data_IF_916601156610
#
_entry.id   IF_916601156610
#
_cell.length_a   1.000
_cell.length_b   1.000
_cell.length_c   1.000
_cell.angle_alpha   90.00
_cell.angle_beta   90.00
_cell.angle_gamma   90.00
#
_symmetry.space_group_name_H-M   'P 1'
#
loop_
_entity.id
_entity.type
_entity.pdbx_description
1 polymer ?
#
# COMPACT_ATOMS: atom_id res chain seq x y z
N UNK A 1 -29.78 9.55 4.89
CA UNK A 1 -28.77 9.26 6.43
C UNK A 1 -28.69 7.77 7.14
N UNK A 2 -28.03 7.71 6.15
CA UNK A 2 -26.94 6.41 6.35
C UNK A 2 -25.66 6.55 5.93
N UNK A 3 -25.04 7.72 5.95
CA UNK A 3 -23.72 7.47 5.77
C UNK A 3 -22.96 8.00 6.95
N UNK A 4 -22.93 7.77 7.92
CA UNK A 4 -22.21 8.26 8.74
C UNK A 4 -21.76 6.58 9.68
N UNK A 5 -22.03 5.53 9.20
CA UNK A 5 -21.45 4.14 10.04
C UNK A 5 -20.10 3.54 9.36
N UNK A 6 -19.48 4.18 8.34
CA UNK A 6 -18.49 3.08 7.79
C UNK A 6 -17.21 3.58 8.19
N UNK A 7 -16.91 4.49 9.46
CA UNK A 7 -15.71 4.81 9.82
C UNK A 7 -15.22 4.50 11.19
N UNK A 8 -16.05 3.60 11.58
CA UNK A 8 -15.84 2.40 13.05
C UNK A 8 -15.13 1.66 12.80
N UNK A 9 -15.41 0.68 11.97
CA UNK A 9 -13.69 -0.16 11.60
C UNK A 9 -12.62 -0.04 11.85
N UNK A 10 -11.71 1.05 11.77
CA UNK A 10 -10.48 0.95 11.87
C UNK A 10 -10.20 1.61 13.27
N UNK A 11 -11.31 1.75 13.91
CA UNK A 11 -10.40 2.23 15.63
C UNK A 11 -10.75 1.51 16.93
N UNK A 12 -10.43 0.41 16.62
CA UNK A 12 -10.62 -1.20 17.81
C UNK A 12 -9.16 -0.73 18.33
N UNK A 13 -8.09 -0.27 18.10
CA UNK A 13 -6.77 -0.44 18.52
C UNK A 13 -5.94 0.58 19.20
N UNK A 14 -7.05 1.63 19.22
CA UNK A 14 -6.63 3.02 20.24
C UNK A 14 -7.03 2.78 21.92
N UNK A 15 -6.05 2.13 22.91
CA UNK A 15 -6.59 2.17 23.76
C UNK A 15 -5.47 3.32 24.26
N UNK A 16 -6.52 3.90 24.05
CA UNK A 16 -5.95 6.00 24.89
C UNK A 16 -6.51 5.45 26.15
N UNK A 17 -4.98 5.75 26.69
CA UNK A 17 -4.69 5.77 27.93
C UNK A 17 -4.95 6.70 28.66
N UNK A 18 -6.05 7.11 28.92
CA UNK A 18 -6.37 8.44 29.31
C UNK A 18 -7.73 8.15 30.26
N UNK A 19 -7.96 8.48 31.21
CA UNK A 19 -8.67 8.57 31.68
C UNK A 19 -9.31 7.72 32.64
N UNK A 20 -8.59 7.34 32.88
CA UNK A 20 -9.29 6.48 34.74
C UNK A 20 -8.73 7.10 35.52
N UNK A 21 -9.48 8.19 35.51
CA UNK A 21 -9.55 9.05 37.02
C UNK A 21 -10.80 8.18 37.77
N UNK A 22 -10.10 7.11 38.07
CA UNK A 22 -11.25 6.62 39.09
C UNK A 22 -10.92 7.27 40.38
N UNK A 23 -12.46 7.64 40.98
CA UNK A 23 -12.21 7.24 42.50
C UNK A 23 -12.52 6.02 43.22
N UNK A 24 -11.60 6.09 44.12
CA UNK A 24 -11.58 4.78 45.12
C UNK A 24 -12.82 5.11 45.98
N UNK A 25 -14.06 4.85 45.77
CA UNK A 25 -15.13 4.87 46.74
C UNK A 25 -15.18 3.39 47.26
N UNK A 26 -14.67 3.32 48.69
CA UNK A 26 -15.05 1.73 49.08
C UNK A 26 -16.66 2.01 49.25
N UNK A 27 -17.22 1.22 48.20
CA UNK A 27 -18.48 0.96 48.37
C UNK A 27 -18.61 -0.66 49.03
N UNK A 28 -19.52 -0.55 49.08
CA UNK A 28 -19.84 -2.54 49.84
C UNK A 28 -19.87 -3.07 48.90
N UNK A 29 -19.51 -4.28 48.83
CA UNK A 29 -19.78 -5.18 48.09
C UNK A 29 -21.41 -5.72 47.74
N UNK A 30 -21.31 -4.74 46.70
CA UNK A 30 -23.01 -4.90 46.45
C UNK A 30 -22.48 -6.40 44.65
N UNK A 31 -23.48 -7.01 45.49
CA UNK A 31 -23.71 -8.05 44.24
C UNK A 31 -24.26 -7.55 43.14
N UNK A 32 -23.51 -7.79 41.86
CA UNK A 32 -23.33 -6.91 40.55
C UNK A 32 -24.82 -7.68 39.93
N UNK A 33 -25.99 -7.13 39.62
CA UNK A 33 -27.06 -7.02 38.94
C UNK A 33 -26.68 -7.68 37.53
N UNK A 34 -27.20 -9.23 37.20
CA UNK A 34 -27.46 -9.68 35.83
C UNK A 34 -27.87 -8.74 35.18
N UNK A 35 -27.92 -8.43 33.92
CA UNK A 35 -28.23 -7.43 32.88
C UNK A 35 -28.92 -8.34 32.18
N UNK A 36 -28.23 -9.17 31.26
CA UNK A 36 -28.29 -9.89 30.81
C UNK A 36 -27.65 -11.79 30.61
N UNK A 37 -28.01 -12.76 30.01
CA UNK A 37 -27.84 -14.26 29.75
C UNK A 37 -27.58 -14.34 28.86
N UNK A 38 -26.06 -14.73 28.24
CA UNK A 38 -26.04 -14.91 26.51
C UNK A 38 -25.66 -16.42 27.01
N UNK A 39 -26.42 -17.38 26.63
CA UNK A 39 -25.76 -19.19 26.61
C UNK A 39 -25.79 -19.38 28.22
N UNK A 40 -24.72 -19.92 28.10
CA UNK A 40 -24.25 -20.14 29.42
C UNK A 40 -23.48 -19.05 30.22
N UNK A 41 -23.31 -18.04 30.16
CA UNK A 41 -22.57 -16.84 30.42
C UNK A 41 -23.25 -15.50 30.83
N UNK A 42 -22.60 -14.71 31.54
CA UNK A 42 -23.79 -13.28 31.25
C UNK A 42 -23.01 -11.75 31.47
N UNK A 43 -23.73 -10.80 31.37
CA UNK A 43 -23.61 -9.83 31.25
C UNK A 43 -24.04 -9.04 32.73
N UNK A 44 -23.14 -8.62 32.94
CA UNK A 44 -23.60 -7.41 34.15
C UNK A 44 -23.58 -5.73 34.05
N UNK A 45 -24.47 -5.29 35.11
CA UNK A 45 -24.88 -4.29 35.12
C UNK A 45 -23.47 -3.16 35.16
N UNK A 46 -22.76 -3.50 36.12
CA UNK A 46 -21.07 -3.43 36.13
C UNK A 46 -20.17 -2.91 34.42
N UNK A 47 -20.65 -4.55 33.49
CA UNK A 47 -19.68 -4.56 32.66
C UNK A 47 -20.52 -3.21 32.05
N UNK A 48 -21.64 -3.26 32.04
CA UNK A 48 -22.21 -2.07 30.74
C UNK A 48 -22.05 -0.68 31.12
N UNK A 49 -22.06 -0.31 32.64
CA UNK A 49 -21.93 0.80 33.06
C UNK A 49 -20.17 1.21 32.66
N UNK A 50 -19.42 0.16 32.68
CA UNK A 50 -18.22 0.59 32.38
C UNK A 50 -17.73 0.68 30.67
N UNK A 51 -18.64 -0.05 30.00
CA UNK A 51 -18.83 0.12 28.60
C UNK A 51 -19.40 1.73 28.22
N UNK A 52 -20.55 1.27 28.75
CA UNK A 52 -20.90 3.53 28.65
C UNK A 52 -20.02 4.35 29.05
N UNK A 53 -19.13 4.43 30.01
CA UNK A 53 -18.23 5.35 30.10
C UNK A 53 -17.30 5.25 29.12
N UNK A 54 -16.72 4.10 28.71
CA UNK A 54 -15.75 4.34 27.68
C UNK A 54 -15.90 4.85 26.16
N UNK A 55 -17.55 4.28 26.05
CA UNK A 55 -17.86 4.69 24.35
C UNK A 55 -18.46 6.22 24.85
N UNK A 56 -18.66 6.90 25.78
CA UNK A 56 -18.87 8.69 26.31
C UNK A 56 -17.23 9.06 25.81
N UNK A 57 -16.74 8.53 26.61
CA UNK A 57 -15.30 9.17 26.48
C UNK A 57 -14.62 9.08 25.22
N UNK A 58 -14.58 7.88 24.42
CA UNK A 58 -14.28 7.89 22.78
C UNK A 58 -14.82 8.87 22.01
N UNK A 59 -16.06 9.00 22.25
CA UNK A 59 -17.03 10.01 21.82
C UNK A 59 -16.62 11.26 21.60
N UNK A 60 -16.40 11.98 23.06
CA UNK A 60 -15.83 12.93 23.55
C UNK A 60 -14.59 13.32 23.00
N UNK A 61 -13.56 12.45 22.91
CA UNK A 61 -12.24 12.43 22.46
C UNK A 61 -12.01 12.64 21.07
N UNK A 62 -13.01 12.22 20.01
CA UNK A 62 -13.40 11.98 18.59
C UNK A 62 -13.72 13.47 18.40
N UNK A 63 -14.32 14.01 19.30
CA UNK A 63 -15.50 15.38 18.90
C UNK A 63 -16.38 15.32 18.40
N UNK A 64 -17.31 13.98 18.56
CA UNK A 64 -18.31 13.69 17.66
C UNK A 64 -19.75 13.84 18.72
N UNK A 65 -20.58 14.28 18.44
CA UNK A 65 -21.78 14.17 18.61
C UNK A 65 -22.27 13.63 19.38
N UNK A 66 -22.94 13.65 20.75
CA UNK A 66 -23.56 12.57 21.93
C UNK A 66 -24.60 12.27 21.22
N UNK A 67 -24.71 11.15 20.96
CA UNK A 67 -26.17 10.50 21.02
C UNK A 67 -27.42 10.77 21.78
N UNK A 68 -28.78 10.28 21.70
CA UNK A 68 -29.43 10.50 22.77
C UNK A 68 -29.22 8.89 23.71
N UNK A 69 -29.24 9.22 25.14
CA UNK A 69 -28.79 8.47 25.90
C UNK A 69 -29.72 6.98 25.55
N UNK A 70 -30.60 6.70 25.18
CA UNK A 70 -31.31 5.44 25.14
C UNK A 70 -30.89 5.01 23.80
N UNK A 71 -30.42 5.79 23.08
CA UNK A 71 -29.52 5.02 21.54
C UNK A 71 -28.25 4.43 22.05
N UNK A 72 -27.91 5.42 22.90
CA UNK A 72 -26.18 4.73 23.17
C UNK A 72 -26.35 3.44 24.04
N UNK A 73 -27.22 3.58 25.16
CA UNK A 73 -27.41 2.24 25.81
C UNK A 73 -27.75 1.21 24.98
N UNK A 74 -28.60 1.21 24.01
CA UNK A 74 -29.01 0.17 23.05
C UNK A 74 -27.87 -0.40 21.81
N UNK A 75 -27.07 0.33 22.18
CA UNK A 75 -26.08 -0.04 20.73
C UNK A 75 -24.87 -0.41 21.70
N UNK A 76 -24.41 0.27 23.29
CA UNK A 76 -23.61 -0.96 24.42
C UNK A 76 -24.12 -1.61 24.41
N UNK A 77 -25.38 -2.10 24.88
CA UNK A 77 -25.52 -3.36 25.22
C UNK A 77 -25.69 -4.43 24.44
N UNK A 78 -26.34 -4.55 22.69
CA UNK A 78 -25.95 -5.10 21.49
C UNK A 78 -24.25 -5.11 21.27
N UNK A 79 -23.08 -4.08 21.50
CA UNK A 79 -22.06 -4.45 21.63
C UNK A 79 -21.87 -5.22 22.06
N UNK A 80 -21.74 -5.16 23.55
CA UNK A 80 -21.39 -6.51 24.88
C UNK A 80 -21.87 -7.82 24.10
N UNK A 81 -23.20 -7.98 24.10
CA UNK A 81 -23.87 -9.32 23.43
C UNK A 81 -22.88 -9.89 22.28
N UNK A 82 -23.20 -8.89 21.46
CA UNK A 82 -22.46 -9.40 20.03
C UNK A 82 -20.70 -10.22 20.54
N UNK A 83 -20.16 -9.06 21.38
CA UNK A 83 -18.29 -9.63 22.23
C UNK A 83 -18.82 -10.67 22.88
N UNK A 84 -19.61 -10.85 23.49
CA UNK A 84 -19.84 -12.35 24.67
C UNK A 84 -20.23 -13.55 23.32
N UNK A 85 -20.66 -13.42 22.37
CA UNK A 85 -21.32 -14.33 21.68
C UNK A 85 -19.74 -14.83 20.56
N UNK A 86 -19.15 -13.78 20.67
CA UNK A 86 -17.69 -14.23 19.65
C UNK A 86 -16.91 -14.80 20.78
N UNK A 87 -16.48 -14.15 21.64
CA UNK A 87 -16.06 -15.16 22.78
C UNK A 87 -16.37 -16.37 23.08
N UNK A 88 -17.41 -16.59 22.87
CA UNK A 88 -17.95 -18.11 23.28
C UNK A 88 -18.15 -18.70 22.07
N UNK A 89 -17.94 -18.51 21.07
CA UNK A 89 -17.83 -18.97 19.63
C UNK A 89 -16.31 -19.48 19.60
N UNK A 90 -15.49 -18.33 20.04
CA UNK A 90 -14.00 -18.41 19.97
C UNK A 90 -13.70 -20.12 20.55
N UNK A 91 -13.94 -19.92 22.07
CA UNK A 91 -14.18 -21.46 22.46
C UNK A 91 -15.01 -22.28 22.35
N UNK A 92 -15.68 -22.68 21.66
CA UNK A 92 -16.66 -23.77 20.99
C UNK A 92 -16.01 -23.80 19.83
N UNK A 93 -15.36 -23.19 18.93
CA UNK A 93 -14.39 -23.82 18.29
C UNK A 93 -13.15 -23.82 17.84
N UNK A 94 -12.50 -23.79 19.11
CA UNK A 94 -10.98 -24.14 19.22
C UNK A 94 -9.86 -22.98 19.63
N UNK A 95 -10.48 -21.88 19.37
CA UNK A 95 -9.22 -20.77 19.31
C UNK A 95 -9.30 -20.27 20.75
N UNK A 96 -7.53 -20.62 20.89
CA UNK A 96 -7.23 -19.77 21.58
C UNK A 96 -5.81 -18.94 21.53
N UNK A 97 -5.63 -18.39 22.49
CA UNK A 97 -4.52 -17.59 23.24
C UNK A 97 -3.67 -17.92 23.90
N UNK A 98 -2.36 -18.07 23.17
CA UNK A 98 -1.14 -18.67 23.93
C UNK A 98 -0.49 -17.28 24.93
N UNK A 99 0.13 -18.21 26.19
CA UNK A 99 0.97 -16.77 26.51
C UNK A 99 1.77 -15.93 26.11
N UNK A 100 2.61 -16.73 25.08
CA UNK A 100 3.56 -15.66 23.90
C UNK A 100 2.75 -14.82 23.22
N UNK A 101 1.70 -15.20 22.82
CA UNK A 101 0.29 -14.46 21.84
C UNK A 101 0.25 -13.27 22.43
N UNK A 102 -0.46 -13.67 24.06
CA UNK A 102 -0.22 -12.81 24.95
C UNK A 102 1.15 -11.68 25.53
N UNK A 103 2.00 -12.22 25.55
CA UNK A 103 3.18 -11.58 25.80
C UNK A 103 3.73 -10.55 24.89
N UNK A 104 3.37 -10.98 23.60
CA UNK A 104 3.66 -10.02 22.19
C UNK A 104 2.63 -8.45 22.01
N UNK A 105 1.60 -9.12 22.39
CA UNK A 105 0.30 -7.90 22.40
C UNK A 105 0.59 -7.09 23.66
N UNK A 106 1.35 -7.38 24.71
CA UNK A 106 1.41 -6.42 25.48
C UNK A 106 2.42 -5.59 25.38
N UNK A 107 3.89 -6.08 24.55
CA UNK A 107 4.98 -5.90 24.13
C UNK A 107 4.43 -4.46 23.04
N UNK A 108 3.06 -4.97 22.21
CA UNK A 108 2.68 -4.12 21.44
C UNK A 108 2.09 -2.79 21.85
N UNK A 109 1.35 -3.04 22.86
CA UNK A 109 0.53 -1.91 23.51
C UNK A 109 1.86 -0.96 23.72
N UNK A 110 3.00 -1.40 24.46
CA UNK A 110 3.70 -0.88 25.19
C UNK A 110 4.80 0.31 23.81
N UNK A 111 5.18 -0.78 22.72
CA UNK A 111 5.34 0.15 21.55
C UNK A 111 4.61 0.99 21.18
N UNK A 112 3.34 1.20 20.92
CA UNK A 112 2.24 1.94 20.17
C UNK A 112 2.48 2.81 21.01
N UNK A 113 2.58 3.09 22.61
CA UNK A 113 2.83 4.23 23.64
C UNK A 113 3.95 4.84 24.06
N UNK A 114 4.96 4.14 23.60
CA UNK A 114 6.00 4.45 23.05
C UNK A 114 6.74 4.32 24.83
N UNK A 115 6.60 3.15 25.23
CA UNK A 115 6.67 2.78 26.55
C UNK A 115 7.62 1.26 26.60
N UNK A 116 8.20 0.79 27.62
CA UNK A 116 8.43 -0.39 27.88
C UNK A 116 7.74 -1.06 28.71
N UNK A 117 7.23 -2.48 28.41
CA UNK A 117 5.94 -3.01 29.13
C UNK A 117 5.95 -3.12 31.03
N UNK A 118 7.26 -2.88 31.63
CA UNK A 118 7.45 -2.58 32.65
C UNK A 118 7.21 -1.02 33.24
N UNK A 119 6.96 -0.26 32.20
CA UNK A 119 6.32 1.07 32.17
C UNK A 119 4.90 0.95 32.48
N UNK A 120 4.10 -0.01 31.34
CA UNK A 120 3.01 0.05 31.21
C UNK A 120 2.41 -0.50 32.55
N UNK A 121 2.80 -1.78 33.00
CA UNK A 121 2.36 -2.28 34.23
C UNK A 121 2.46 -1.46 35.70
N UNK A 122 3.47 -0.69 35.61
CA UNK A 122 3.69 0.43 36.96
C UNK A 122 2.43 1.82 36.61
N UNK A 123 2.08 1.89 35.25
CA UNK A 123 0.79 2.52 34.74
C UNK A 123 -0.43 2.46 34.92
N UNK A 124 -0.12 0.69 34.67
CA UNK A 124 -1.82 0.09 35.50
C UNK A 124 -2.00 0.07 36.73
N UNK A 125 -0.26 -0.10 37.48
CA UNK A 125 -1.04 0.00 38.71
C UNK A 125 -1.12 1.29 39.25
N UNK A 126 -0.89 2.49 38.98
CA UNK A 126 -1.08 4.23 39.23
C UNK A 126 -2.67 4.07 39.28
N UNK A 127 -3.15 3.95 37.91
CA UNK A 127 -4.64 3.81 37.64
C UNK A 127 -5.34 2.93 38.28
N UNK A 128 -4.65 2.31 39.13
CA UNK A 128 -5.66 1.18 39.77
C UNK A 128 -6.25 -0.13 39.03
N UNK A 129 -5.60 0.06 37.75
CA UNK A 129 -6.29 -1.20 37.17
C UNK A 129 -5.37 -2.65 37.88
N UNK A 130 -5.76 -3.77 37.73
CA UNK A 130 -5.07 -5.10 38.15
C UNK A 130 -4.69 -5.39 37.13
N UNK A 131 -3.40 -6.25 37.12
CA UNK A 131 -2.46 -6.56 36.00
C UNK A 131 -3.12 -7.79 35.30
N UNK A 132 -4.10 -8.78 35.98
CA UNK A 132 -4.67 -9.99 35.50
C UNK A 132 -6.02 -9.69 34.70
N UNK A 133 -6.75 -8.42 35.37
CA UNK A 133 -7.91 -8.11 34.78
C UNK A 133 -7.08 -7.39 33.41
N UNK A 134 -6.37 -6.80 33.07
CA UNK A 134 -5.86 -6.02 31.89
C UNK A 134 -5.26 -7.27 31.17
N UNK A 135 -4.87 -8.49 31.48
CA UNK A 135 -4.27 -9.31 30.60
C UNK A 135 -5.51 -10.38 30.20
N UNK A 136 -6.70 -10.23 30.87
CA UNK A 136 -8.15 -11.19 30.81
C UNK A 136 -8.48 -10.10 29.53
N UNK A 137 -9.04 -8.49 30.15
CA UNK A 137 -9.47 -7.90 28.93
C UNK A 137 -8.85 -8.01 27.36
N UNK A 138 -7.12 -8.01 27.22
CA UNK A 138 -6.21 -8.01 25.92
C UNK A 138 -6.48 -9.77 25.67
N UNK A 139 -6.64 -10.67 26.21
CA UNK A 139 -7.16 -11.81 26.06
C UNK A 139 -8.33 -12.23 25.04
N UNK A 140 -9.35 -11.70 25.83
CA UNK A 140 -10.88 -11.66 25.03
C UNK A 140 -10.74 -11.18 24.27
N UNK A 141 -10.09 -9.74 24.02
CA UNK A 141 -10.26 -8.82 22.63
C UNK A 141 -9.23 -9.60 21.54
N UNK A 142 -8.19 -10.39 21.60
CA UNK A 142 -7.43 -11.28 20.79
C UNK A 142 -8.17 -12.42 20.24
N UNK A 143 -9.05 -12.46 21.30
CA UNK A 143 -10.11 -14.15 20.60
C UNK A 143 -10.71 -13.31 19.65
N UNK A 144 -11.61 -12.44 20.18
CA UNK A 144 -12.89 -11.65 19.05
C UNK A 144 -11.93 -11.57 17.88
N UNK A 145 -10.69 -10.73 17.77
CA UNK A 145 -10.05 -10.64 16.61
C UNK A 145 -9.69 -11.51 15.46
N UNK A 146 -9.25 -12.88 16.49
CA UNK A 146 -8.99 -14.10 15.75
C UNK A 146 -9.97 -14.58 15.28
N UNK A 147 -10.98 -14.89 15.55
CA UNK A 147 -12.39 -15.13 15.09
C UNK A 147 -12.75 -14.18 13.79
N UNK A 148 -13.20 -12.59 13.67
CA UNK A 148 -12.61 -12.05 13.12
C UNK A 148 -12.09 -12.41 12.09
N UNK A 149 -10.80 -12.34 11.94
CA UNK A 149 -9.85 -12.97 11.04
C UNK A 149 -9.91 -14.19 10.12
N UNK A 150 -10.38 -15.23 11.27
CA UNK A 150 -10.79 -16.47 10.34
C UNK A 150 -11.61 -16.64 9.66
N UNK A 151 -13.13 -16.41 10.41
CA UNK A 151 -14.73 -16.43 9.75
C UNK A 151 -15.18 -15.27 9.14
N UNK A 152 -14.11 -14.28 9.28
CA UNK A 152 -14.98 -13.24 8.68
C UNK A 152 -13.76 -12.53 6.98
N UNK A 153 -12.23 -12.40 7.21
CA UNK A 153 -11.94 -11.88 6.29
C UNK A 153 -10.95 -12.47 5.82
N UNK A 154 -10.66 -14.03 6.05
CA UNK A 154 -10.13 -15.00 5.28
C UNK A 154 -10.80 -15.65 4.40
N UNK A 155 -12.08 -15.19 4.65
CA UNK A 155 -12.97 -15.99 3.48
C UNK A 155 -13.79 -15.12 2.68
N UNK A 156 -12.84 -14.04 2.49
CA UNK A 156 -13.06 -12.60 1.78
C UNK A 156 -12.31 -13.00 0.26
N UNK A 157 -12.78 -12.87 -0.65
CA UNK A 157 -11.90 -12.81 -2.31
C UNK A 157 -12.48 -11.75 -2.90
N UNK A 158 -11.34 -11.11 -3.47
CA UNK A 158 -11.91 -9.81 -4.30
C UNK A 158 -11.38 -9.96 -5.80
N UNK A 159 -12.06 -10.75 -6.31
CA UNK A 159 -11.21 -10.96 -7.53
C UNK A 159 -11.34 -9.41 -8.91
N UNK A 160 -10.43 -10.12 -9.88
CA UNK A 160 -10.06 -9.27 -10.92
C UNK A 160 -11.57 -8.78 -11.66
N UNK A 161 -12.67 -9.35 -11.93
CA UNK A 161 -13.69 -8.96 -12.43
C UNK A 161 -14.43 -7.72 -11.77
N UNK A 162 -14.45 -8.17 -10.18
CA UNK A 162 -15.04 -6.79 -9.46
C UNK A 162 -14.56 -5.17 -10.04
N UNK A 163 -12.91 -5.97 -9.46
CA UNK A 163 -12.20 -4.49 -9.76
C UNK A 163 -12.31 -3.90 -11.37
N UNK A 164 -12.71 -4.88 -12.12
CA UNK A 164 -12.70 -4.13 -13.96
C UNK A 164 -13.82 -3.58 -13.76
N UNK A 165 -15.02 -4.04 -13.39
CA UNK A 165 -16.49 -3.57 -13.17
C UNK A 165 -16.79 -2.49 -12.23
N UNK A 166 -15.95 -2.06 -11.14
CA UNK A 166 -15.91 -0.61 -10.59
C UNK A 166 -15.10 0.37 -11.64
N UNK A 167 -13.87 -0.09 -12.55
CA UNK A 167 -12.75 0.92 -12.91
C UNK A 167 -13.71 1.09 -14.76
N UNK A 168 -14.62 0.12 -14.99
CA UNK A 168 -15.74 0.36 -16.54
C UNK A 168 -17.05 1.36 -15.81
N UNK A 169 -17.14 1.69 -14.57
CA UNK A 169 -18.27 2.44 -14.05
C UNK A 169 -17.41 3.65 -13.74
N UNK A 170 -16.41 3.96 -13.47
CA UNK A 170 -15.93 5.04 -12.99
C UNK A 170 -15.12 5.88 -14.10
N UNK A 171 -14.34 4.82 -15.11
CA UNK A 171 -14.10 5.72 -16.18
C UNK A 171 -15.39 6.34 -17.32
N UNK A 172 -16.53 5.81 -17.08
CA UNK A 172 -17.80 6.53 -17.93
C UNK A 172 -18.35 7.74 -16.85
N UNK A 173 -17.60 7.79 -16.20
CA UNK A 173 -17.99 9.28 -14.96
C UNK A 173 -16.41 10.32 -15.17
N UNK A 174 -15.81 10.04 -15.61
CA UNK A 174 -14.55 10.56 -15.53
C UNK A 174 -14.51 11.69 -17.11
N UNK A 175 -14.42 12.95 -17.29
CA UNK A 175 -13.81 13.08 -18.56
C UNK A 175 -12.07 12.75 -18.97
N UNK A 176 -13.43 12.26 -20.41
CA UNK A 176 -11.66 11.90 -21.22
C UNK A 176 -10.30 12.84 -20.97
N UNK A 177 -9.24 12.27 -21.05
CA UNK A 177 -7.99 12.66 -21.01
C UNK A 177 -7.83 13.75 -22.86
N UNK A 178 -7.72 15.32 -22.40
CA UNK A 178 -7.84 15.67 -23.64
C UNK A 178 -6.17 16.17 -24.12
N UNK A 179 -5.73 15.96 -24.87
CA UNK A 179 -3.93 16.04 -25.25
C UNK A 179 -4.01 17.37 -26.15
N UNK A 180 -3.27 18.05 -25.70
CA UNK A 180 -2.76 19.34 -26.50
C UNK A 180 -0.91 18.85 -26.90
N UNK A 181 -0.99 18.70 -28.74
CA UNK A 181 -0.22 17.80 -29.31
C UNK A 181 0.38 18.10 -30.42
N UNK A 182 1.63 18.20 -30.90
CA UNK A 182 2.29 18.67 -31.79
C UNK A 182 2.49 17.27 -33.01
N UNK A 183 2.53 17.57 -34.28
CA UNK A 183 2.51 16.48 -35.04
C UNK A 183 3.89 16.55 -35.89
N UNK A 184 5.18 16.24 -36.60
CA UNK A 184 5.87 15.83 -37.69
C UNK A 184 5.61 14.74 -38.71
N UNK A 185 5.45 14.99 -39.39
CA UNK A 185 4.99 14.10 -40.79
C UNK A 185 5.99 13.44 -41.66
N UNK A 186 7.07 12.92 -41.64
CA UNK A 186 7.61 12.63 -43.16
C UNK A 186 7.17 11.48 -43.93
N UNK A 187 6.38 12.49 -44.88
CA UNK A 187 5.61 11.42 -45.65
C UNK A 187 6.39 10.56 -46.60
N UNK A 188 5.80 9.61 -46.79
CA UNK A 188 6.54 8.37 -48.06
C UNK A 188 5.12 8.01 -49.05
N UNK A 189 5.61 7.84 -49.80
CA UNK A 189 4.83 7.11 -51.12
C UNK A 189 3.66 6.29 -50.57
N UNK A 190 2.78 6.21 -51.33
CA UNK A 190 1.98 5.37 -50.84
C UNK A 190 2.03 4.02 -51.42
N UNK A 191 3.05 3.71 -52.48
CA UNK A 191 3.71 2.87 -53.61
C UNK A 191 5.10 2.37 -52.61
N UNK A 192 5.51 3.41 -51.42
CA UNK A 192 6.81 3.43 -51.17
C UNK A 192 7.22 1.82 -50.64
N UNK A 193 8.37 1.27 -50.70
CA UNK A 193 9.06 0.00 -50.93
C UNK A 193 9.39 0.17 -48.60
N UNK A 194 9.50 -1.36 -49.12
CA UNK A 194 10.11 -1.29 -47.29
C UNK A 194 11.73 -0.79 -46.93
N UNK A 195 12.51 -0.79 -48.14
CA UNK A 195 13.96 0.06 -47.47
C UNK A 195 13.34 1.28 -47.78
N UNK A 196 12.38 1.96 -47.98
CA UNK A 196 11.87 3.57 -48.41
C UNK A 196 11.57 3.89 -47.43
N UNK A 197 10.46 2.76 -46.49
CA UNK A 197 9.61 2.87 -45.49
C UNK A 197 10.54 3.21 -44.59
N UNK A 198 11.81 2.13 -44.37
CA UNK A 198 13.03 2.22 -43.43
C UNK A 198 13.90 3.41 -43.15
N UNK A 199 14.02 3.57 -44.36
CA UNK A 199 15.02 4.85 -44.43
C UNK A 199 14.09 5.88 -43.97
N UNK A 200 13.07 6.26 -43.78
CA UNK A 200 11.77 7.43 -43.28
C UNK A 200 11.91 7.02 -42.06
N UNK A 201 11.65 6.43 -41.84
CA UNK A 201 12.06 6.00 -40.49
C UNK A 201 12.76 6.20 -39.48
N UNK A 202 14.16 5.90 -39.57
CA UNK A 202 15.65 6.26 -39.47
C UNK A 202 16.11 7.45 -39.38
N UNK A 203 15.56 8.31 -40.15
CA UNK A 203 15.53 9.93 -40.54
C UNK A 203 14.39 10.53 -39.62
N UNK A 204 13.11 9.55 -39.06
CA UNK A 204 13.00 10.18 -37.83
C UNK A 204 13.34 9.59 -36.50
N UNK A 205 14.26 9.00 -36.80
CA UNK A 205 15.11 8.51 -34.91
C UNK A 205 15.67 9.62 -35.16
N UNK A 206 16.46 9.78 -36.15
CA UNK A 206 17.73 11.07 -36.39
C UNK A 206 17.04 12.69 -36.14
N UNK A 207 15.92 12.62 -36.77
CA UNK A 207 15.51 13.94 -36.25
C UNK A 207 15.41 14.49 -34.81
N UNK A 208 14.08 12.93 -33.90
CA UNK A 208 13.83 12.88 -32.81
C UNK A 208 15.16 13.53 -31.85
N UNK A 209 16.08 12.26 -32.15
CA UNK A 209 17.62 12.43 -31.15
C UNK A 209 17.51 13.81 -31.09
N UNK A 210 18.03 14.89 -32.56
CA UNK A 210 18.29 15.97 -32.55
C UNK A 210 17.19 16.89 -31.71
N UNK A 211 15.86 16.75 -31.77
CA UNK A 211 15.03 17.68 -30.92
C UNK A 211 15.38 17.20 -29.62
N UNK A 212 15.66 16.18 -29.05
CA UNK A 212 16.08 15.76 -27.53
C UNK A 212 17.04 16.55 -27.30
N UNK A 213 18.68 16.57 -27.75
CA UNK A 213 19.68 17.28 -27.29
C UNK A 213 19.80 18.92 -27.59
N UNK A 214 18.56 18.98 -27.91
CA UNK A 214 18.27 20.77 -27.91
C UNK A 214 18.96 21.32 -29.22
N UNK A 215 19.73 20.59 -30.70
CA UNK A 215 20.13 21.12 -31.45
C UNK A 215 19.15 21.73 -31.81
N UNK A 216 18.00 21.80 -32.15
CA UNK A 216 16.68 22.08 -32.91
C UNK A 216 15.16 21.84 -32.31
N UNK A 217 14.17 23.22 -31.97
CA UNK A 217 13.50 22.67 -31.49
C UNK A 217 12.37 22.04 -32.47
N UNK A 218 11.60 21.19 -31.22
CA UNK A 218 10.09 20.79 -32.10
C UNK A 218 9.35 21.64 -33.38
N UNK A 219 9.15 22.08 -33.08
CA UNK A 219 8.63 23.96 -34.10
C UNK A 219 9.45 24.10 -34.82
N UNK A 220 10.73 24.20 -35.22
CA UNK A 220 11.96 24.39 -36.37
C UNK A 220 11.79 23.02 -36.60
N UNK A 221 12.04 22.18 -36.09
CA UNK A 221 11.96 20.76 -37.24
C UNK A 221 10.51 20.62 -37.76
N UNK A 222 9.47 21.08 -37.48
CA UNK A 222 7.98 20.81 -37.91
C UNK A 222 7.80 21.72 -39.34
N UNK A 223 8.67 22.90 -39.32
CA UNK A 223 8.42 23.79 -40.31
C UNK A 223 9.13 23.37 -41.40
N UNK A 224 10.67 22.61 -41.21
CA UNK A 224 11.97 22.80 -41.99
C UNK A 224 11.45 21.29 -42.60
N UNK A 225 11.13 20.01 -42.08
CA UNK A 225 10.43 19.03 -42.36
C UNK A 225 9.37 17.85 -42.61
N UNK A 226 8.39 18.77 -41.65
CA UNK A 226 7.12 18.26 -41.90
C UNK A 226 6.76 18.99 -43.23
N UNK A 227 5.75 17.41 -43.72
CA UNK A 227 4.81 17.83 -44.65
C UNK A 227 3.48 17.73 -44.10
N UNK A 228 2.93 17.61 -42.64
CA UNK A 228 1.40 17.77 -42.74
C UNK A 228 1.49 19.26 -42.71
N UNK A 229 0.08 19.14 -43.00
CA UNK A 229 -0.71 20.47 -43.18
C UNK A 229 -0.30 21.92 -42.12
N UNK A 230 -0.22 21.43 -41.30
CA UNK A 230 0.09 22.05 -39.52
C UNK A 230 1.89 22.06 -39.85
N UNK A 231 2.33 22.18 -40.79
CA UNK A 231 4.09 22.44 -40.39
C UNK A 231 4.22 23.71 -40.99
N UNK A 232 3.81 24.28 -40.87
CA UNK A 232 4.27 26.02 -40.90
C UNK A 232 3.57 26.75 -39.71
N UNK A 233 2.57 25.85 -39.00
CA UNK A 233 2.52 26.36 -37.67
C UNK A 233 3.08 25.71 -36.17
N UNK A 234 4.62 25.20 -37.01
CA UNK A 234 5.25 24.44 -36.19
C UNK A 234 4.62 22.87 -35.91
N UNK A 235 3.70 22.69 -36.42
CA UNK A 235 3.04 21.24 -36.49
C UNK A 235 2.28 20.66 -35.04
N UNK A 236 1.53 22.14 -34.94
CA UNK A 236 0.74 22.57 -33.67
C UNK A 236 -0.56 21.68 -34.50
N UNK A 237 -1.32 20.38 -33.60
CA UNK A 237 -2.65 19.77 -33.64
C UNK A 237 -3.42 20.88 -32.57
N UNK A 238 -2.97 21.09 -31.83
CA UNK A 238 -3.81 21.54 -30.23
C UNK A 238 -4.42 21.27 -29.56
N UNK A 239 -5.66 21.09 -28.86
CA UNK A 239 -6.10 19.86 -27.72
C UNK A 239 -6.69 18.64 -29.01
N UNK A 240 -6.91 18.06 -28.18
CA UNK A 240 -7.86 16.58 -29.31
C UNK A 240 -7.86 15.69 -28.24
N UNK A 241 -9.16 15.22 -27.89
CA UNK A 241 -10.11 14.16 -27.19
C UNK A 241 -9.05 12.55 -27.79
N UNK A 242 -8.72 11.93 -26.81
CA UNK A 242 -8.44 10.52 -27.30
C UNK A 242 -9.45 9.69 -28.60
N UNK A 243 -10.79 10.15 -28.41
CA UNK A 243 -11.49 9.84 -29.53
C UNK A 243 -11.54 10.68 -30.92
N UNK A 244 -10.77 12.01 -30.95
CA UNK A 244 -10.96 12.22 -32.27
C UNK A 244 -9.47 12.38 -32.71
N UNK A 245 -8.24 11.22 -32.28
CA UNK A 245 -7.11 11.20 -32.87
C UNK A 245 -6.96 9.72 -33.45
N UNK A 246 -5.90 9.15 -34.66
CA UNK A 246 -5.73 8.25 -35.14
C UNK A 246 -5.39 7.44 -34.15
N UNK A 247 -6.20 6.11 -34.16
CA UNK A 247 -5.51 5.04 -32.90
C UNK A 247 -4.50 4.89 -33.05
N UNK A 248 -3.30 4.82 -34.00
CA UNK A 248 -1.63 5.24 -33.68
C UNK A 248 -0.96 6.18 -32.57
N UNK A 249 -2.31 7.19 -32.83
CA UNK A 249 -1.79 8.02 -32.13
C UNK A 249 -2.15 8.25 -30.61
N UNK A 250 -2.85 8.23 -30.75
CA UNK A 250 -4.12 7.89 -29.21
C UNK A 250 -3.58 6.67 -28.03
N UNK A 251 -2.94 5.60 -28.74
CA UNK A 251 -2.16 4.39 -27.79
C UNK A 251 -0.45 5.10 -27.84
N UNK A 252 0.10 5.85 -28.54
CA UNK A 252 1.00 6.39 -28.17
C UNK A 252 1.06 7.22 -26.47
N UNK A 253 0.21 8.59 -26.93
CA UNK A 253 -0.23 9.18 -26.11
C UNK A 253 -0.71 8.64 -24.64
N UNK A 254 -0.90 7.73 -25.04
CA UNK A 254 -1.07 6.98 -23.43
C UNK A 254 -0.22 7.03 -22.42
N UNK A 255 1.06 6.52 -22.75
CA UNK A 255 1.94 6.16 -22.73
C UNK A 255 3.33 7.27 -22.50
N UNK A 256 2.83 8.78 -22.70
CA UNK A 256 3.73 9.89 -23.10
C UNK A 256 3.47 10.47 -22.06
N UNK A 257 4.95 10.91 -21.12
CA UNK A 257 4.60 12.59 -20.21
C UNK A 257 4.39 13.90 -21.11
N UNK A 258 3.92 14.65 -20.66
CA UNK A 258 4.28 15.98 -20.86
C UNK A 258 5.60 16.39 -21.01
N UNK A 259 5.81 17.24 -22.59
CA UNK A 259 7.15 17.44 -22.86
C UNK A 259 7.57 16.21 -23.61
N UNK A 260 7.70 14.98 -24.06
CA UNK A 260 7.54 14.05 -23.99
C UNK A 260 7.74 13.86 -25.93
N UNK A 261 8.66 13.22 -26.97
CA UNK A 261 8.24 13.29 -27.88
C UNK A 261 8.42 11.64 -28.23
N UNK A 262 7.22 11.18 -29.11
CA UNK A 262 7.33 9.75 -29.37
C UNK A 262 8.44 9.09 -30.09
N UNK A 263 8.68 7.58 -30.05
CA UNK A 263 9.36 6.90 -31.03
C UNK A 263 8.66 7.52 -32.52
N UNK A 264 9.60 7.45 -33.67
CA UNK A 264 8.81 6.98 -34.53
C UNK A 264 7.75 6.89 -35.20
N UNK A 265 6.36 6.74 -35.16
CA UNK A 265 5.30 6.04 -35.48
C UNK A 265 4.98 5.73 -36.90
N UNK A 266 4.81 4.64 -37.30
CA UNK A 266 4.88 4.37 -38.61
C UNK A 266 3.54 4.31 -39.09
N UNK A 267 2.94 5.30 -40.11
CA UNK A 267 1.39 4.91 -41.06
C UNK A 267 1.42 4.70 -42.39
N UNK A 268 0.29 4.55 -42.97
CA UNK A 268 0.77 4.47 -44.33
C UNK A 268 1.39 5.48 -45.16
N UNK A 269 0.53 6.97 -44.51
CA UNK A 269 1.22 8.68 -45.11
C UNK A 269 2.51 8.84 -44.59
N UNK A 270 3.28 7.83 -44.04
CA UNK A 270 4.51 7.96 -44.28
C UNK A 270 5.16 7.99 -42.12
N UNK A 271 5.81 8.64 -41.52
CA UNK A 271 6.68 8.79 -40.26
C UNK A 271 6.23 9.53 -39.62
N UNK A 272 5.74 9.56 -38.01
CA UNK A 272 4.83 10.69 -37.51
C UNK A 272 6.11 10.89 -36.08
N UNK A 273 6.16 11.85 -35.50
CA UNK A 273 6.79 12.06 -34.45
C UNK A 273 5.60 13.44 -33.68
N UNK A 274 5.29 12.55 -32.66
CA UNK A 274 4.37 13.47 -31.63
C UNK A 274 5.16 14.20 -30.64
N UNK A 275 4.55 15.20 -30.17
CA UNK A 275 4.69 16.19 -28.77
C UNK A 275 3.60 16.18 -27.91
N UNK A 276 3.73 15.74 -26.95
CA UNK A 276 3.17 16.00 -26.33
C UNK A 276 2.84 17.21 -24.96
N UNK A 277 2.70 18.20 -25.63
CA UNK A 277 2.75 19.66 -24.84
C UNK A 277 1.85 19.75 -23.70
N UNK A 278 0.75 19.42 -24.00
CA UNK A 278 0.05 19.26 -21.98
C UNK A 278 -0.92 18.25 -22.37
N UNK A 279 -1.34 17.72 -20.95
CA UNK A 279 -2.70 16.99 -20.43
C UNK A 279 -3.72 17.54 -19.94
N UNK A 280 -5.17 17.53 -19.93
CA UNK A 280 -6.16 18.20 -19.23
C UNK A 280 -7.28 17.13 -19.02
N UNK A 281 -7.69 16.57 -17.82
CA UNK A 281 -8.49 15.42 -16.98
C UNK A 281 -7.73 14.59 -17.27
N UNK A 282 -8.27 13.05 -16.62
CA UNK A 282 -7.98 12.25 -16.51
C UNK A 282 -7.43 12.12 -15.12
N UNK A 283 -7.20 11.19 -14.47
CA UNK A 283 -6.42 11.00 -13.10
C UNK A 283 -4.64 10.95 -13.21
N UNK A 284 -4.03 11.83 -12.27
CA UNK A 284 -2.80 12.50 -12.15
C UNK A 284 -1.77 11.23 -12.00
N UNK A 285 -1.06 10.87 -12.88
CA UNK A 285 -0.22 10.04 -12.72
C UNK A 285 1.03 9.79 -11.79
N UNK A 286 1.06 8.86 -11.29
CA UNK A 286 1.84 8.48 -10.22
C UNK A 286 3.08 7.78 -10.73
N UNK A 287 3.83 8.29 -11.10
CA UNK A 287 5.48 7.99 -11.19
C UNK A 287 5.98 7.93 -10.13
N UNK A 288 6.82 6.55 -10.04
CA UNK A 288 7.76 5.91 -9.26
C UNK A 288 8.72 5.39 -9.80
N UNK A 289 9.92 6.03 -9.11
CA UNK A 289 11.68 5.68 -9.73
C UNK A 289 11.79 4.35 -9.23
N UNK A 290 12.45 3.50 -10.54
CA UNK A 290 12.79 2.36 -10.04
C UNK A 290 14.11 2.06 -10.75
N UNK A 291 15.12 1.17 -9.62
CA UNK A 291 16.66 1.13 -10.27
C UNK A 291 16.40 -0.41 -10.05
N UNK A 292 17.38 -1.03 -11.24
CA UNK A 292 18.40 -2.16 -11.86
C UNK A 292 19.16 -2.52 -11.23
N UNK A 293 19.43 -2.89 -10.31
CA UNK A 293 20.73 -3.61 -9.48
C UNK A 293 21.00 -4.59 -9.08
N UNK A 294 22.36 -5.18 -9.18
CA UNK A 294 23.15 -6.79 -8.48
C UNK A 294 23.59 -6.12 -7.57
N UNK A 295 23.97 -7.15 -6.63
CA UNK A 295 24.93 -7.34 -5.42
C UNK A 295 25.50 -8.67 -5.55
N UNK A 296 27.41 -8.25 -4.91
CA UNK A 296 27.73 -9.80 -4.34
C UNK A 296 27.57 -9.28 -2.64
N UNK A 297 26.90 -10.37 -2.01
CA UNK A 297 26.97 -10.49 0.08
C UNK A 297 27.74 -11.35 0.06
N UNK A 298 28.56 -10.50 1.06
CA UNK A 298 28.90 -11.49 2.04
C UNK A 298 28.43 -11.70 3.63
N UNK A 299 28.35 -12.24 4.24
CA UNK A 299 27.62 -12.67 5.52
C UNK A 299 28.86 -12.73 6.32
N UNK A 300 28.41 -11.87 7.30
CA UNK A 300 28.85 -12.02 8.98
C UNK A 300 28.63 -13.13 9.53
N UNK A 301 29.48 -14.18 10.16
CA UNK A 301 29.40 -15.44 10.55
C UNK A 301 30.09 -15.20 11.90
N UNK A 302 30.40 -16.40 12.85
CA UNK A 302 31.26 -16.26 14.03
C UNK A 302 32.49 -16.49 13.15
N UNK A 303 32.72 -17.29 11.87
CA UNK A 303 34.32 -17.11 11.72
C UNK A 303 34.37 -16.10 10.82
N UNK A 304 33.84 -14.93 10.34
CA UNK A 304 33.85 -14.02 9.31
C UNK A 304 33.03 -12.82 10.08
N UNK A 305 34.27 -12.46 10.58
CA UNK A 305 33.61 -10.49 10.93
C UNK A 305 33.43 -9.62 9.71
N UNK A 306 32.57 -8.34 10.31
CA UNK A 306 32.49 -7.26 9.57
C UNK A 306 33.88 -6.94 8.72
N UNK A 307 34.87 -6.86 9.26
CA UNK A 307 36.27 -6.42 8.46
C UNK A 307 37.04 -7.45 7.95
N UNK A 308 36.41 -8.13 7.86
CA UNK A 308 37.23 -8.92 7.14
C UNK A 308 36.34 -9.11 6.14
N UNK A 309 34.77 -8.82 6.30
CA UNK A 309 34.35 -9.03 4.92
C UNK A 309 34.26 -7.61 3.85
N UNK A 310 34.41 -6.43 4.80
CA UNK A 310 34.49 -5.25 3.97
C UNK A 310 36.00 -4.78 3.06
N UNK A 311 37.38 -6.25 4.16
CA UNK A 311 38.43 -6.15 3.17
C UNK A 311 37.90 -6.86 1.77
N UNK A 312 37.32 -7.98 2.03
CA UNK A 312 37.60 -9.03 0.66
C UNK A 312 36.50 -8.34 -0.16
N UNK A 313 35.79 -7.39 0.54
CA UNK A 313 34.51 -6.94 -0.89
C UNK A 313 35.76 -5.77 -1.78
N UNK A 314 36.00 -5.35 -0.80
CA UNK A 314 37.16 -4.33 -1.34
C UNK A 314 38.13 -4.62 -2.23
N UNK A 315 38.63 -5.51 -2.16
CA UNK A 315 39.83 -6.85 -3.23
C UNK A 315 38.53 -6.98 -4.34
N UNK A 316 37.38 -7.54 -4.37
CA UNK A 316 36.81 -7.90 -5.49
C UNK A 316 36.50 -6.85 -5.86
N UNK A 317 36.05 -5.72 -5.02
CA UNK A 317 35.85 -4.51 -6.33
C UNK A 317 36.72 -4.13 -6.97
N UNK A 318 38.22 -4.33 -6.99
CA UNK A 318 39.23 -3.92 -7.39
C UNK A 318 39.62 -4.40 -8.83
N UNK A 319 39.25 -6.19 -8.32
CA UNK A 319 39.07 -6.52 -9.66
C UNK A 319 38.35 -6.49 -10.36
N UNK A 320 36.89 -6.12 -9.91
CA UNK A 320 35.65 -5.57 -10.75
C UNK A 320 36.72 -4.69 -11.82
N UNK A 321 37.02 -3.64 -10.95
CA UNK A 321 37.51 -1.85 -11.68
C UNK A 321 38.52 -2.26 -12.70
N UNK A 322 39.10 -3.84 -12.64
CA UNK A 322 40.14 -3.93 -13.40
C UNK A 322 39.44 -4.70 -14.65
N UNK A 323 38.69 -4.87 -15.01
CA UNK A 323 38.08 -5.34 -15.87
C UNK A 323 36.78 -6.69 -16.08
N UNK A 324 37.34 -7.91 -14.38
CA UNK A 324 36.51 -8.94 -14.14
C UNK A 324 34.62 -8.82 -14.15
N UNK A 325 34.43 -9.73 -14.72
CA UNK A 325 33.14 -9.65 -15.06
C UNK A 325 32.20 -9.58 -13.39
N UNK A 326 31.41 -8.83 -13.21
CA UNK A 326 30.80 -9.25 -12.14
C UNK A 326 29.74 -10.01 -11.46
N UNK A 327 28.90 -10.38 -13.15
CA UNK A 327 28.00 -11.69 -12.58
C UNK A 327 28.63 -12.97 -12.19
N UNK A 328 30.36 -13.19 -13.11
CA UNK A 328 30.83 -13.94 -12.62
C UNK A 328 31.61 -13.94 -11.42
N UNK A 329 32.10 -13.06 -10.73
CA UNK A 329 32.10 -13.08 -9.56
C UNK A 329 31.08 -13.23 -8.43
N UNK A 330 29.86 -12.74 -8.67
CA UNK A 330 28.73 -12.84 -7.81
C UNK A 330 28.77 -14.26 -7.87
N UNK A 331 28.30 -15.35 -9.11
CA UNK A 331 28.01 -16.34 -8.75
C UNK A 331 29.42 -17.11 -8.35
N UNK A 332 30.38 -16.73 -8.01
CA UNK A 332 31.42 -17.21 -7.24
C UNK A 332 31.56 -17.39 -5.71
N UNK A 333 31.49 -16.53 -5.44
CA UNK A 333 31.52 -15.50 -3.96
C UNK A 333 30.42 -14.62 -3.45
N UNK A 334 29.59 -15.00 -3.88
CA UNK A 334 28.58 -13.84 -3.45
C UNK A 334 27.62 -15.33 -2.77
N UNK A 335 27.40 -14.68 -1.29
CA UNK A 335 26.44 -15.92 -0.50
C UNK A 335 24.91 -15.52 0.06
N UNK A 336 24.27 -14.91 -1.27
CA UNK A 336 22.78 -14.76 -1.62
C UNK A 336 22.60 -15.63 -2.41
N UNK A 337 21.56 -16.65 -1.98
CA UNK A 337 21.30 -17.86 -2.45
C UNK A 337 20.19 -17.17 -3.74
N UNK A 338 19.65 -16.47 -3.44
CA UNK A 338 18.37 -16.09 -4.14
C UNK A 338 18.75 -14.95 -5.76
N UNK A 339 20.07 -14.56 -5.31
CA UNK A 339 20.61 -13.51 -6.49
C UNK A 339 22.04 -14.39 -7.30
N UNK A 340 22.76 -14.85 -6.28
CA UNK A 340 24.21 -15.06 -6.90
C UNK A 340 24.25 -15.84 -8.18
N UNK A 341 23.14 -17.16 -8.14
CA UNK A 341 23.12 -18.01 -9.15
C UNK A 341 22.79 -17.17 -11.13
N UNK A 342 22.37 -15.94 -10.29
CA UNK A 342 21.91 -15.08 -11.61
C UNK A 342 23.19 -13.78 -11.95
N UNK A 343 23.99 -13.90 -11.46
CA UNK A 343 25.16 -13.10 -11.65
C UNK A 343 25.00 -11.75 -10.42
N UNK A 344 24.30 -12.23 -9.64
CA UNK A 344 23.82 -10.58 -8.35
C UNK A 344 22.70 -10.11 -8.44
N UNK A 345 22.38 -10.28 -9.64
CA UNK A 345 20.56 -9.61 -9.87
C UNK A 345 19.60 -9.85 -9.21
N UNK A 346 19.64 -8.25 -8.97
CA UNK A 346 18.13 -8.59 -8.03
C UNK A 346 16.99 -7.98 -8.59
N UNK A 347 17.06 -7.28 -9.85
CA UNK A 347 16.05 -6.92 -10.54
C UNK A 347 15.60 -5.22 -10.76
N UNK A 348 14.48 -5.15 -10.89
CA UNK A 348 13.79 -3.63 -10.68
C UNK A 348 13.02 -3.51 -8.75
N UNK A 349 13.87 -2.35 -8.29
CA UNK A 349 13.57 -2.19 -7.15
C UNK A 349 13.26 -1.01 -6.75
N UNK A 350 11.75 -0.69 -6.47
CA UNK A 350 11.43 0.75 -5.85
C UNK A 350 12.21 0.91 -4.32
N UNK A 351 11.41 2.69 -3.96
CA UNK A 351 11.79 2.86 -2.60
C UNK A 351 11.54 1.76 -2.13
N UNK A 352 12.02 1.70 -0.70
CA UNK A 352 10.99 0.93 0.17
C UNK A 352 11.70 -0.91 -0.02
N UNK A 353 11.71 -0.90 -0.98
CA UNK A 353 12.09 -3.03 -1.21
C UNK A 353 13.56 -2.88 -0.69
N UNK A 354 14.49 -2.28 -0.36
CA UNK A 354 15.37 -2.79 0.27
C UNK A 354 16.22 -1.96 1.86
N UNK A 355 16.72 -2.75 2.30
CA UNK A 355 17.25 -2.29 3.61
C UNK A 355 17.90 -0.86 3.45
N UNK A 356 17.18 0.18 4.44
CA UNK A 356 17.88 1.68 4.36
C UNK A 356 19.50 1.75 4.16
N UNK A 357 20.28 1.18 4.67
CA UNK A 357 21.64 1.22 4.18
C UNK A 357 21.95 0.79 2.89
N UNK A 358 21.46 -0.25 2.26
CA UNK A 358 21.71 -0.16 0.89
C UNK A 358 20.69 0.30 -0.10
N UNK A 359 19.36 0.94 0.15
CA UNK A 359 19.22 1.52 -0.24
C UNK A 359 19.61 3.03 -0.93
N UNK A 360 20.25 3.45 1.02
CA UNK A 360 21.14 4.48 0.75
C UNK A 360 22.29 4.91 -0.36
N UNK A 361 22.80 3.46 -0.43
CA UNK A 361 23.80 3.32 -0.84
C UNK A 361 24.02 3.41 -2.54
N UNK A 362 22.49 2.40 -2.90
CA UNK A 362 22.08 2.55 -4.45
C UNK A 362 21.69 3.84 -5.02
N UNK A 363 20.94 4.46 -3.88
CA UNK A 363 20.38 5.87 -4.68
C UNK A 363 21.86 6.50 -4.87
N UNK A 364 23.02 6.60 -4.16
CA UNK A 364 24.04 7.07 -4.22
C UNK A 364 24.54 7.11 -5.42
N UNK A 365 24.84 5.96 -6.13
CA UNK A 365 25.44 5.27 -6.95
C UNK A 365 25.31 5.72 -8.83
N UNK A 366 25.74 6.49 -9.58
CA UNK A 366 25.79 6.76 -10.81
C UNK A 366 25.58 5.19 -11.52
N UNK A 367 24.92 4.98 -12.82
CA UNK A 367 24.44 4.03 -13.70
C UNK A 367 25.90 3.64 -14.17
N UNK A 368 26.16 2.15 -13.74
CA UNK A 368 27.40 1.29 -14.23
C UNK A 368 28.39 1.53 -12.58
N UNK A 369 28.10 2.44 -11.75
CA UNK A 369 28.93 2.67 -11.08
C UNK A 369 28.82 1.82 -9.89
N UNK A 370 30.39 1.27 -9.06
CA UNK A 370 30.06 0.01 -8.31
C UNK A 370 30.03 0.52 -6.58
N UNK A 371 29.80 0.65 -5.35
CA UNK A 371 29.71 0.64 -4.31
C UNK A 371 31.22 0.64 -3.91
N UNK A 372 31.57 1.04 -2.57
CA UNK A 372 32.28 0.81 -1.63
C UNK A 372 31.76 -0.15 -1.05
N UNK A 373 32.13 -1.28 -0.24
CA UNK A 373 31.51 -2.10 0.71
C UNK A 373 30.17 -1.66 1.90
N UNK A 374 29.41 -2.48 1.57
CA UNK A 374 28.18 -1.73 2.19
C UNK A 374 27.69 -2.00 3.88
N UNK A 375 27.46 -2.33 4.65
CA UNK A 375 27.35 -2.54 5.91
C UNK A 375 26.15 -3.02 6.04
N UNK A 376 25.09 -4.35 6.43
CA UNK A 376 23.94 -3.91 6.53
C UNK A 376 23.23 -5.13 7.69
N UNK A 377 22.01 -5.47 8.00
CA UNK A 377 21.70 -6.53 9.24
C UNK A 377 22.26 -7.99 8.34
N UNK A 378 22.44 -7.79 6.90
CA UNK A 378 22.53 -9.19 6.21
C UNK A 378 24.07 -9.64 5.85
N UNK A 379 25.01 -8.62 6.25
CA UNK A 379 26.41 -8.67 5.79
C UNK A 379 26.59 -7.59 5.02
N UNK A 380 27.44 -8.14 4.58
CA UNK A 380 28.39 -6.34 3.74
C UNK A 380 27.69 -6.98 2.38
N UNK A 381 27.41 -6.00 1.60
CA UNK A 381 27.10 -5.81 0.08
C UNK A 381 28.55 -4.95 -0.68
N UNK A 382 28.19 -5.04 -1.76
CA UNK A 382 29.13 -4.34 -3.28
C UNK A 382 27.91 -4.66 -3.88
N UNK A 383 27.32 -3.37 -4.58
CA UNK A 383 26.24 -2.93 -5.45
C UNK A 383 26.79 -2.28 -6.55
N UNK A 384 26.01 -2.92 -7.79
CA UNK A 384 26.28 -2.14 -8.95
C UNK A 384 24.85 -1.35 -9.42
N UNK A 385 24.48 -0.45 -10.05
CA UNK A 385 23.37 0.08 -10.15
C UNK A 385 23.46 -0.26 -12.38
N UNK A 386 22.84 -0.54 -12.62
CA UNK A 386 22.49 -1.17 -14.07
C UNK A 386 21.70 -0.12 -14.77
N UNK A 387 20.68 0.03 -14.35
CA UNK A 387 19.41 1.06 -15.27
C UNK A 387 18.67 1.69 -14.11
N UNK A 388 18.12 2.45 -14.73
CA UNK A 388 16.90 3.57 -13.86
C UNK A 388 15.91 4.01 -14.66
N UNK A 389 14.56 4.07 -14.10
CA UNK A 389 13.57 4.12 -15.02
C UNK A 389 12.00 4.88 -14.20
N UNK A 390 11.48 5.57 -15.08
CA UNK A 390 10.39 5.93 -14.14
C UNK A 390 8.96 4.99 -14.40
N UNK A 391 7.97 4.84 -13.61
CA UNK A 391 7.20 3.33 -14.43
C UNK A 391 5.61 4.66 -13.52
N UNK A 392 4.57 4.64 -14.47
CA UNK A 392 3.01 4.58 -14.24
C UNK A 392 2.71 3.72 -13.55
N UNK A 393 2.90 4.27 -12.09
CA UNK A 393 1.86 2.99 -11.30
C UNK A 393 0.31 3.83 -10.89
N UNK A 394 0.43 4.75 -11.68
CA UNK A 394 -1.10 4.94 -11.42
C UNK A 394 -2.48 4.14 -11.53
N UNK A 395 -2.57 3.08 -12.76
CA UNK A 395 -3.58 2.35 -12.75
C UNK A 395 -3.42 1.11 -11.49
N UNK A 396 -2.04 0.60 -11.31
CA UNK A 396 -1.95 -0.39 -10.61
C UNK A 396 -2.65 0.01 -8.79
N UNK A 397 -2.10 1.51 -8.41
CA UNK A 397 -2.67 2.11 -7.34
C UNK A 397 -3.85 1.80 -7.40
N UNK A 398 -4.59 2.54 -8.50
CA UNK A 398 -6.27 2.79 -8.52
C UNK A 398 -6.89 1.26 -8.29
N UNK A 399 -6.32 0.00 -8.97
CA UNK A 399 -6.68 -1.12 -8.64
C UNK A 399 -6.91 -1.49 -7.07
N UNK A 400 -5.59 -0.91 -6.63
CA UNK A 400 -5.60 -1.85 -5.24
C UNK A 400 -6.54 -1.18 -4.12
N UNK A 401 -6.21 0.47 -4.49
CA UNK A 401 -7.71 1.04 -3.66
C UNK A 401 -9.06 0.37 -3.99
N UNK A 402 -9.25 0.76 -5.36
CA UNK A 402 -10.85 -0.67 -5.65
C UNK A 402 -10.77 -1.96 -4.73
N UNK A 403 -9.64 -2.32 -4.79
CA UNK A 403 -9.58 -3.80 -4.37
C UNK A 403 -9.62 -3.93 -2.93
N UNK A 404 -9.39 -2.95 -2.06
CA UNK A 404 -8.75 -2.43 -0.52
C UNK A 404 -10.83 -2.53 0.08
N UNK A 405 -11.25 -1.29 -1.27
CA UNK A 405 -12.77 -0.61 -0.57
C UNK A 405 -13.39 -1.82 -0.96
N UNK A 406 -13.41 -2.70 -1.85
CA UNK A 406 -14.50 -4.37 -1.99
C UNK A 406 -14.30 -4.96 -1.11
N UNK A 407 -12.77 -5.48 -0.65
CA UNK A 407 -12.37 -5.76 0.12
C UNK A 407 -13.07 -5.52 1.64
N UNK A 408 -13.22 -4.30 2.42
CA UNK A 408 -14.02 -3.51 3.17
C UNK A 408 -15.17 -3.89 3.49
N UNK A 409 -15.85 -3.61 1.93
CA UNK A 409 -17.38 -3.68 1.61
C UNK A 409 -18.00 -5.07 2.36
N UNK A 410 -17.25 -6.04 1.55
CA UNK A 410 -17.42 -7.41 1.79
C UNK A 410 -16.94 -7.82 3.00
N UNK A 411 -16.28 -7.41 3.83
CA UNK A 411 -15.46 -7.41 5.16
C UNK A 411 -16.91 -7.49 6.40
N UNK A 412 -17.25 -5.59 6.18
CA UNK A 412 -18.33 -5.52 7.19
C UNK A 412 -19.82 -6.17 6.65
N UNK A 413 -19.87 -6.56 5.29
CA UNK A 413 -21.26 -7.23 4.85
C UNK A 413 -21.03 -9.16 5.67
N UNK A 414 -20.29 -9.60 5.36
CA UNK A 414 -19.99 -10.58 6.06
C UNK A 414 -20.09 -10.71 7.70
N UNK A 415 -19.47 -9.93 8.42
CA UNK A 415 -19.11 -9.77 9.43
C UNK A 415 -20.87 -9.65 10.20
N UNK A 416 -21.73 -8.87 9.77
CA UNK A 416 -23.06 -8.63 10.16
C UNK A 416 -23.63 -9.81 10.08
N UNK A 417 -23.52 -10.49 8.65
CA UNK A 417 -24.14 -11.19 8.84
C UNK A 417 -24.03 -12.49 9.86
N UNK A 418 -22.42 -12.69 9.87
CA UNK A 418 -21.73 -13.95 10.72
C UNK A 418 -22.33 -13.40 12.32
N UNK A 419 -22.51 -11.99 13.45
CA UNK A 419 -22.90 -11.70 13.95
C UNK A 419 -24.51 -12.15 14.15
N UNK A 420 -25.16 -12.08 12.84
CA UNK A 420 -26.73 -12.39 12.80
C UNK A 420 -26.72 -14.02 12.98
N UNK A 421 -26.28 -14.56 12.64
CA UNK A 421 -26.29 -15.96 12.43
C UNK A 421 -25.73 -16.43 13.86
N UNK A 422 -24.63 -15.99 14.70
CA UNK A 422 -24.82 -16.17 16.41
C UNK A 422 -25.92 -16.11 16.62
N UNK A 423 -26.09 -14.56 16.88
CA UNK A 423 -27.31 -14.13 17.73
C UNK A 423 -28.51 -14.92 17.50
N UNK A 424 -28.93 -15.81 16.19
CA UNK A 424 -29.71 -16.50 15.96
C UNK A 424 -30.27 -17.84 16.55
N UNK A 425 -28.51 -18.28 16.93
CA UNK A 425 -28.80 -19.31 17.54
C UNK A 425 -27.92 -19.65 18.72
N UNK A 426 -28.42 -18.27 19.20
CA UNK A 426 -27.94 -17.71 21.21
C UNK A 426 -29.04 -18.09 21.52
N UNK A 427 -28.95 -18.68 22.95
CA UNK A 427 -29.93 -17.93 23.79
C UNK A 427 -29.75 -16.75 24.57
N UNK A 428 -30.63 -15.39 24.67
CA UNK A 428 -30.18 -14.47 24.95
C UNK A 428 -31.60 -14.02 26.07
N UNK A 429 -31.06 -13.24 26.98
CA UNK A 429 -32.65 -13.26 28.27
C UNK A 429 -32.05 -11.90 29.04
N UNK A 430 -32.82 -10.57 28.50
CA UNK A 430 -32.38 -9.61 29.12
C UNK A 430 -33.51 -9.43 30.78
N UNK A 431 -32.94 -9.24 31.19
CA UNK A 431 -33.25 -9.35 32.80
C UNK A 431 -33.36 -8.28 33.35
N UNK A 432 -32.83 -7.25 33.06
CA UNK A 432 -33.39 -6.11 33.04
C UNK A 432 -33.53 -5.16 31.72
N UNK A 433 -35.09 -4.42 31.97
CA UNK A 433 -35.09 -3.55 31.08
C UNK A 433 -34.30 -2.39 30.58
N UNK A 434 -33.80 -1.76 29.79
CA UNK A 434 -33.25 -0.40 29.46
C UNK A 434 -33.99 0.88 30.31
N UNK A 435 -35.06 0.88 30.50
CA UNK A 435 -35.66 1.85 30.82
C UNK A 435 -36.10 1.08 32.37
N UNK A 436 -35.91 0.86 33.02
CA UNK A 436 -34.75 0.37 34.71
C UNK A 436 -33.72 0.70 35.28
N UNK A 437 -32.83 1.07 34.20
CA UNK A 437 -31.62 1.20 34.47
C UNK A 437 -31.50 2.47 34.77
#
# INVERSE_FOLDING_TARGET
MLKALSGLFAGILLISFFXFAGMPDARAMMLDRVLVVVNDDIITLGEFQAAMDTMRNNLASAGEQMPPENVLEEKVLEQLVFEKLLQLHAVETGINITDAMLDLAIENVAQQNNMSVQQVMEQLRKDGINEEEFKQSLKDQLLVQRVIERDVKQSITVTDGEVDGVLRSASKAQPDRIYNISNIQLAVSEDATSAELENARQRGIELRQSIIQGKVSFEAAAKQFSQAGNAADGGVLGWKKSDQLPTLFSDALKNMNQGEISQPLVSPAGIHLLKLNEIKGGSKQVLVDQTRARHILLRATEKIDIDYAVSELKKIRQYILGGDDFAAIAKEFSQDPGSAVKGGELGWMSKGDTVPAFEKAMDALQIDEISQPVVSQFGVHLIQVEERRKIDTSEQKKRDAIRQEIGRRKASEKYEQFLKQLKTRAYIDYRIPLDEI
#
